data_IF_938281168937
#
_entry.id   IF_938281168937
#
_cell.length_a   1.000
_cell.length_b   1.000
_cell.length_c   1.000
_cell.angle_alpha   90.00
_cell.angle_beta   90.00
_cell.angle_gamma   90.00
#
_symmetry.space_group_name_H-M   'P 1'
#
loop_
_entity.id
_entity.type
_entity.pdbx_description
1 polymer ?
#
# COMPACT_ATOMS: atom_id res chain seq x y z
N UNK A 1 10.36 17.76 -14.35
CA UNK A 1 10.79 17.67 -13.23
C UNK A 1 8.80 18.32 -12.43
N UNK A 2 8.18 17.39 -12.53
CA UNK A 2 6.70 17.13 -11.69
C UNK A 2 6.97 17.56 -10.44
N UNK A 3 6.68 18.86 -9.98
CA UNK A 3 7.04 19.24 -8.75
C UNK A 3 5.62 19.46 -7.96
N UNK A 4 5.23 19.00 -6.80
CA UNK A 4 3.81 19.37 -6.59
C UNK A 4 3.79 20.31 -5.03
N UNK A 5 3.36 21.28 -5.13
CA UNK A 5 4.06 22.02 -4.22
C UNK A 5 3.31 21.67 -2.60
N UNK A 6 2.43 20.88 -2.42
CA UNK A 6 2.45 20.49 -1.46
C UNK A 6 2.86 18.98 -0.77
N UNK A 7 3.74 18.50 -1.97
CA UNK A 7 4.36 17.73 -1.13
C UNK A 7 5.80 18.59 -0.59
N UNK A 8 5.93 17.94 0.06
CA UNK A 8 7.28 18.51 1.35
C UNK A 8 8.20 17.64 1.51
N UNK A 9 8.45 16.29 0.73
CA UNK A 9 9.52 14.73 0.67
C UNK A 9 10.00 15.24 -0.58
N UNK A 10 9.40 15.37 -1.82
CA UNK A 10 10.11 14.92 -3.15
C UNK A 10 11.58 15.80 -3.15
N UNK A 11 11.95 16.76 -2.36
CA UNK A 11 13.10 17.04 -2.40
C UNK A 11 14.27 16.91 -1.88
N UNK A 12 13.99 16.06 -0.94
CA UNK A 12 14.94 15.44 0.41
C UNK A 12 15.54 14.02 0.05
N UNK A 13 14.87 13.30 -0.69
CA UNK A 13 15.57 11.61 -1.31
C UNK A 13 14.98 11.10 -1.96
N UNK A 14 15.41 10.19 -2.41
CA UNK A 14 14.42 9.26 -3.65
C UNK A 14 13.53 8.14 -3.35
N UNK A 15 13.33 7.71 -2.02
CA UNK A 15 12.21 7.28 -1.53
C UNK A 15 11.05 7.62 -1.65
N UNK A 16 11.35 9.28 -1.49
CA UNK A 16 10.11 10.49 -1.39
C UNK A 16 9.52 10.17 -2.72
N UNK A 17 9.69 10.11 -4.07
CA UNK A 17 9.09 9.74 -5.51
C UNK A 17 8.78 8.54 -5.04
N UNK A 18 8.94 7.42 -4.18
CA UNK A 18 8.08 6.31 -4.60
C UNK A 18 6.91 5.86 -4.44
N UNK A 19 6.55 5.15 -5.22
CA UNK A 19 5.50 4.89 -5.57
C UNK A 19 5.25 2.84 -4.79
N UNK A 20 3.93 2.60 -4.21
CA UNK A 20 3.57 1.68 -3.93
C UNK A 20 3.00 1.06 -5.50
N UNK A 21 3.11 -0.68 -5.97
CA UNK A 21 2.13 -1.22 -6.77
C UNK A 21 1.61 -2.25 -6.23
N UNK A 22 0.11 -2.11 -6.24
CA UNK A 22 -0.42 -3.42 -5.27
C UNK A 22 0.14 -4.82 -5.98
N UNK A 23 0.95 -5.34 -4.59
CA UNK A 23 1.04 -7.06 -4.87
C UNK A 23 -0.27 -8.14 -5.34
N UNK A 24 -1.52 -7.63 -5.10
CA UNK A 24 -2.96 -8.13 -5.65
C UNK A 24 -3.00 -8.38 -7.62
N UNK A 25 -2.12 -7.71 -7.75
CA UNK A 25 -2.10 -7.67 -9.20
C UNK A 25 -1.11 -8.79 -9.80
N UNK A 26 -0.24 -9.00 -8.83
CA UNK A 26 1.02 -10.08 -9.17
C UNK A 26 0.89 -11.27 -8.70
N UNK A 27 -0.19 -11.81 -7.72
CA UNK A 27 -0.49 -12.92 -7.41
C UNK A 27 -2.19 -13.08 -6.96
N UNK A 28 -2.54 -14.51 -6.87
CA UNK A 28 -3.88 -15.09 -6.63
C UNK A 28 -4.32 -14.04 -5.19
N UNK A 29 -5.78 -14.16 -5.20
CA UNK A 29 -6.44 -14.09 -3.70
C UNK A 29 -5.68 -15.01 -2.33
N UNK A 30 -5.75 -16.04 -2.91
CA UNK A 30 -5.02 -16.86 -1.54
C UNK A 30 -3.41 -16.34 -1.06
N UNK A 31 -2.57 -16.77 -2.45
CA UNK A 31 -1.38 -15.97 -2.22
C UNK A 31 -1.28 -14.23 -1.31
N UNK A 32 -2.32 -13.69 -1.96
CA UNK A 32 -2.09 -12.46 -1.25
C UNK A 32 -3.06 -12.38 0.48
N UNK A 33 -3.76 -13.24 0.38
CA UNK A 33 -3.70 -13.72 2.13
C UNK A 33 -2.79 -14.27 2.75
N UNK A 34 -1.77 -14.85 2.06
CA UNK A 34 -1.17 -15.56 3.00
C UNK A 34 0.06 -14.31 3.10
N UNK A 35 0.02 -13.46 2.66
CA UNK A 35 1.32 -12.82 2.16
C UNK A 35 1.69 -12.11 3.93
N UNK A 36 3.05 -11.95 4.06
CA UNK A 36 3.21 -11.08 5.50
C UNK A 36 4.03 -9.97 4.87
N UNK A 37 4.08 -8.86 5.60
CA UNK A 37 4.80 -7.73 5.79
C UNK A 37 7.09 -8.32 5.41
N UNK A 38 6.95 -9.03 5.78
CA UNK A 38 8.61 -10.27 5.30
C UNK A 38 8.75 -10.17 3.79
N UNK A 39 6.97 -10.41 3.02
CA UNK A 39 7.41 -11.00 1.65
C UNK A 39 7.50 -9.96 0.59
N UNK A 40 6.54 -8.93 1.51
CA UNK A 40 6.43 -7.25 0.80
C UNK A 40 7.77 -6.41 0.57
N UNK A 41 8.39 -6.72 1.60
CA UNK A 41 9.59 -5.61 1.89
C UNK A 41 10.98 -6.58 1.26
N UNK A 42 11.64 -5.97 0.33
CA UNK A 42 12.68 -6.60 -0.24
C UNK A 42 13.88 -6.40 1.03
N UNK A 43 14.20 -5.76 1.63
CA UNK A 43 15.09 -5.83 2.59
C UNK A 43 15.53 -6.85 3.92
N UNK A 44 14.28 -7.28 3.63
CA UNK A 44 13.81 -8.45 4.65
C UNK A 44 14.19 -9.98 4.37
N UNK A 45 14.33 -9.92 2.46
CA UNK A 45 14.87 -11.17 2.28
C UNK A 45 14.24 -13.03 2.08
N UNK A 46 12.66 -12.61 2.43
CA UNK A 46 12.14 -13.38 2.14
C UNK A 46 10.57 -13.43 1.52
N UNK A 47 11.01 -13.98 0.16
CA UNK A 47 9.92 -13.93 -0.39
C UNK A 47 8.35 -14.63 -0.42
N UNK A 48 8.66 -15.77 0.15
CA UNK A 48 7.75 -17.04 0.90
C UNK A 48 7.05 -17.04 -0.30
N UNK A 49 5.62 -17.23 -0.09
CA UNK A 49 4.65 -16.99 -0.95
C UNK A 49 4.20 -16.31 -2.39
N UNK A 50 4.71 -14.93 -2.26
CA UNK A 50 5.06 -14.47 -2.98
C UNK A 50 6.61 -14.28 -3.96
N UNK A 51 7.17 -15.43 -3.49
CA UNK A 51 8.26 -16.05 -4.98
C UNK A 51 8.23 -15.92 -6.25
N UNK A 52 6.66 -16.43 -6.38
CA UNK A 52 6.24 -16.61 -7.82
C UNK A 52 5.27 -15.54 -8.20
N UNK A 53 5.36 -14.73 -9.08
CA UNK A 53 4.31 -13.88 -9.18
C UNK A 53 3.68 -14.32 -10.63
N UNK A 54 2.40 -14.40 -10.03
CA UNK A 54 0.78 -15.13 -10.89
C UNK A 54 0.52 -13.76 -11.81
N UNK A 55 0.17 -13.61 -13.06
CA UNK A 55 -0.82 -12.87 -13.36
C UNK A 55 -2.45 -12.54 -13.31
N UNK A 56 -2.74 -11.64 -12.60
CA UNK A 56 -3.97 -10.91 -12.49
C UNK A 56 -4.49 -10.05 -13.53
N UNK A 57 -6.05 -10.87 -14.22
CA UNK A 57 -6.15 -9.82 -15.26
C UNK A 57 -7.45 -8.54 -14.90
N UNK A 58 -7.41 -7.60 -15.54
CA UNK A 58 -8.70 -6.55 -15.40
C UNK A 58 -10.03 -7.03 -15.07
N UNK A 59 -10.13 -8.28 -16.33
CA UNK A 59 -11.26 -8.83 -15.67
C UNK A 59 -11.97 -9.42 -14.38
N UNK A 60 -10.82 -9.54 -13.82
CA UNK A 60 -10.88 -10.04 -12.25
C UNK A 60 -11.05 -9.01 -10.95
N UNK A 61 -11.11 -8.03 -11.45
CA UNK A 61 -11.38 -6.98 -10.83
C UNK A 61 -12.57 -6.55 -10.82
N UNK A 62 -13.29 -6.86 -9.40
CA UNK A 62 -15.02 -6.65 -9.05
C UNK A 62 -15.18 -5.26 -8.66
N UNK A 63 -14.09 -4.47 -8.09
CA UNK A 63 -14.37 -3.11 -7.29
C UNK A 63 -13.50 -2.07 -8.17
N UNK A 64 -13.83 -1.79 -9.17
CA UNK A 64 -12.26 -0.77 -10.25
C UNK A 64 -12.70 -0.26 -9.77
N UNK A 65 -13.26 0.79 -9.15
CA UNK A 65 -13.67 2.14 -8.29
C UNK A 65 -12.22 2.05 -7.12
N UNK A 66 -12.31 0.95 -6.43
CA UNK A 66 -11.89 0.69 -4.86
C UNK A 66 -10.81 0.20 -4.89
N UNK A 67 -10.76 -0.68 -5.99
CA UNK A 67 -8.94 -1.32 -6.12
C UNK A 67 -8.00 -0.18 -6.38
N UNK A 68 -6.94 -0.29 -5.65
CA UNK A 68 -5.74 0.79 -6.06
C UNK A 68 -4.71 0.19 -6.85
N UNK A 69 -4.25 0.53 -8.07
CA UNK A 69 -3.16 -0.10 -8.79
C UNK A 69 -1.81 0.15 -8.24
N UNK A 70 -1.68 1.54 -8.42
CA UNK A 70 -0.71 2.55 -7.59
C UNK A 70 -1.03 3.04 -6.25
N UNK A 71 -0.43 3.72 -5.65
CA UNK A 71 -0.25 4.73 -4.65
C UNK A 71 1.18 5.30 -4.16
N UNK A 72 1.23 6.34 -3.82
CA UNK A 72 2.01 7.58 -3.00
C UNK A 72 2.95 5.83 -1.76
N UNK A 73 3.70 5.71 -2.21
CA UNK A 73 4.70 5.32 -0.87
C UNK A 73 4.62 5.78 0.87
N UNK A 74 4.90 7.50 0.65
CA UNK A 74 4.95 7.81 1.96
C UNK A 74 3.73 8.54 1.50
N UNK A 75 3.46 8.81 2.76
CA UNK A 75 2.02 10.06 3.42
C UNK A 75 2.60 11.64 3.21
N UNK A 76 2.99 11.75 2.17
CA UNK A 76 3.72 13.17 1.82
C UNK A 76 2.79 14.38 1.49
N UNK A 77 1.25 14.16 1.43
CA UNK A 77 0.46 15.49 1.17
C UNK A 77 -0.27 15.19 2.41
N UNK A 78 -0.44 14.47 3.35
CA UNK A 78 -0.72 14.56 4.63
C UNK A 78 -0.37 13.63 5.53
N UNK A 79 0.38 14.25 6.51
CA UNK A 79 1.32 13.32 7.78
C UNK A 79 0.50 13.28 8.72
N UNK A 80 -1.16 13.76 8.88
CA UNK A 80 -1.99 13.82 10.45
C UNK A 80 -1.14 14.49 11.32
N UNK A 81 -0.71 15.53 11.22
CA UNK A 81 0.39 16.15 11.75
C UNK A 81 1.68 15.24 12.60
N UNK A 82 1.93 14.38 12.33
CA UNK A 82 3.19 13.58 12.66
C UNK A 82 4.20 14.53 11.75
N UNK A 83 5.34 14.48 12.56
CA UNK A 83 6.64 15.30 12.37
C UNK A 83 7.48 14.62 11.13
N UNK A 84 6.82 13.42 11.05
CA UNK A 84 8.05 12.46 9.90
C UNK A 84 7.14 12.00 9.23
N UNK A 85 6.93 11.47 8.06
CA UNK A 85 6.19 10.99 6.94
C UNK A 85 5.97 9.28 7.03
N UNK A 86 5.19 8.64 6.87
CA UNK A 86 5.20 6.77 6.94
C UNK A 86 4.95 6.39 6.03
N UNK A 87 5.57 5.20 5.82
CA UNK A 87 5.26 4.27 4.67
C UNK A 87 3.59 3.38 5.02
N UNK A 88 3.11 2.44 4.08
CA UNK A 88 2.00 2.07 4.20
C UNK A 88 1.72 0.79 5.79
N UNK A 89 3.00 0.62 6.18
CA UNK A 89 2.86 0.25 7.78
C UNK A 89 3.36 0.98 9.02
N UNK A 90 3.17 2.22 8.56
CA UNK A 90 3.59 3.08 9.89
C UNK A 90 5.12 3.16 9.90
N UNK A 91 5.86 3.46 11.04
CA UNK A 91 7.30 3.15 11.89
C UNK A 91 6.85 1.45 12.32
N UNK A 92 6.93 0.84 11.34
CA UNK A 92 7.64 -0.70 10.97
C UNK A 92 8.48 -1.17 12.54
N UNK A 93 8.04 -1.96 13.46
CA UNK A 93 8.73 -2.20 14.53
C UNK A 93 9.38 -3.70 13.81
N UNK A 94 11.09 -2.79 14.01
CA UNK A 94 12.06 -3.73 13.25
C UNK A 94 12.52 -5.10 14.18
N UNK A 95 12.02 -4.97 15.26
CA UNK A 95 12.63 -6.69 16.23
C UNK A 95 10.73 -7.75 15.48
N UNK A 96 9.84 -7.01 15.41
CA UNK A 96 8.64 -8.18 15.05
C UNK A 96 7.95 -8.15 14.09
N UNK A 97 8.64 -7.09 13.38
CA UNK A 97 8.29 -6.57 11.54
C UNK A 97 6.64 -6.48 11.39
N UNK A 98 5.92 -6.18 12.74
CA UNK A 98 4.61 -5.41 12.88
C UNK A 98 4.48 -3.84 12.20
N UNK A 99 3.67 -4.04 11.84
CA UNK A 99 3.06 -2.62 11.75
C UNK A 99 2.76 -1.72 12.82
N UNK A 100 4.00 -0.03 12.68
CA UNK A 100 4.06 0.98 13.64
C UNK A 100 2.35 1.15 14.28
N UNK A 101 2.06 1.56 15.39
CA UNK A 101 0.86 2.49 16.00
C UNK A 101 0.58 3.53 15.12
N UNK A 102 1.05 4.27 14.11
CA UNK A 102 0.47 5.32 13.11
C UNK A 102 0.38 4.47 11.90
N UNK A 103 0.22 3.07 11.68
CA UNK A 103 -0.13 3.08 9.88
C UNK A 103 -1.49 3.38 9.39
N UNK A 104 -2.48 3.89 10.90
CA UNK A 104 -3.71 4.21 9.76
C UNK A 104 -3.44 5.77 9.86
N UNK A 105 -2.65 6.38 9.99
CA UNK A 105 -2.25 7.85 10.02
C UNK A 105 -1.96 8.29 8.80
N UNK A 106 -2.44 10.03 8.45
CA UNK A 106 -2.51 10.32 7.10
C UNK A 106 -3.17 10.20 5.61
N UNK A 107 -2.63 10.74 4.70
CA UNK A 107 -3.19 9.99 3.46
C UNK A 107 -2.04 10.12 1.98
N UNK A 108 -2.54 9.53 1.52
CA UNK A 108 -1.64 9.09 0.15
C UNK A 108 -2.88 9.37 -1.20
N UNK A 109 -2.19 9.95 -2.27
CA UNK A 109 -2.83 9.69 -3.49
C UNK A 109 -2.29 8.42 -4.39
N UNK A 110 -3.62 7.76 -4.51
CA UNK A 110 -4.02 6.59 -5.39
C UNK A 110 -4.78 6.59 -6.42
N UNK A 111 -3.85 5.79 -7.33
CA UNK A 111 -4.57 5.21 -8.92
C UNK A 111 -4.84 4.15 -8.51
N UNK A 112 -6.83 4.14 -9.04
CA UNK A 112 -7.48 3.20 -8.96
C UNK A 112 -7.49 2.23 -10.40
N UNK A 113 -8.31 1.13 -10.15
CA UNK A 113 -8.02 0.25 -11.55
C UNK A 113 -9.39 0.67 -12.50
N UNK A 114 -9.98 1.41 -12.74
CA UNK A 114 -10.41 2.17 -13.69
C UNK A 114 -9.61 4.00 -14.17
N UNK A 115 -8.88 4.04 -13.20
CA UNK A 115 -7.76 5.14 -13.91
C UNK A 115 -7.85 6.33 -12.87
N UNK A 116 -9.48 6.41 -12.15
CA UNK A 116 -9.13 7.68 -11.14
C UNK A 116 -8.29 7.60 -10.48
N UNK A 117 -8.02 9.25 -9.89
CA UNK A 117 -6.92 9.50 -8.96
C UNK A 117 -7.72 10.11 -7.40
N UNK A 118 -6.89 9.52 -6.82
CA UNK A 118 -7.99 10.14 -5.37
C UNK A 118 -7.05 10.20 -3.81
N UNK A 119 -6.81 11.22 -3.63
CA UNK A 119 -6.61 11.31 -2.55
C UNK A 119 -7.19 10.55 -1.02
N UNK A 120 -6.98 9.56 -0.48
CA UNK A 120 -6.93 7.97 0.21
C UNK A 120 -6.51 7.85 1.82
N UNK A 121 -7.46 8.82 2.46
CA UNK A 121 -6.85 8.59 4.23
C UNK A 121 -6.67 7.42 4.64
N UNK A 122 -5.59 7.16 5.02
CA UNK A 122 -5.13 5.22 5.79
C UNK A 122 -6.57 4.62 6.30
N UNK A 123 -7.25 5.28 6.99
CA UNK A 123 -8.37 5.26 8.09
C UNK A 123 -9.62 4.75 6.87
N UNK A 124 -9.23 5.31 6.00
CA UNK A 124 -10.63 4.48 4.90
C UNK A 124 -10.24 3.71 3.85
N UNK A 125 -9.02 3.13 4.10
CA UNK A 125 -9.02 1.72 3.56
C UNK A 125 -8.75 0.41 4.10
N UNK A 126 -8.84 -0.68 3.65
CA UNK A 126 -9.13 -2.05 3.95
C UNK A 126 -8.06 -2.37 4.51
N UNK A 127 -8.79 -2.75 6.16
CA UNK A 127 -6.94 -3.05 7.08
C UNK A 127 -7.49 -4.92 6.68
N UNK A 128 -6.16 -5.57 6.66
CA UNK A 128 -6.13 -6.93 6.75
C UNK A 128 -6.30 -7.48 7.89
N UNK A 129 -7.06 -8.45 8.15
CA UNK A 129 -7.25 -9.47 9.69
C UNK A 129 -6.39 -9.59 10.05
N UNK A 130 -5.24 -10.10 9.37
CA UNK A 130 -3.75 -10.67 10.47
C UNK A 130 -3.12 -10.19 11.64
N UNK A 131 -3.28 -8.26 10.88
CA UNK A 131 -1.97 -7.13 11.66
C UNK A 131 -2.91 -5.83 11.56
N UNK A 132 -4.25 -5.90 11.40
CA UNK A 132 -5.04 -4.67 11.40
C UNK A 132 -4.42 -3.52 10.39
N UNK A 133 -3.16 -3.45 9.39
CA UNK A 133 -2.65 -2.43 8.79
C UNK A 133 -3.51 -2.23 7.38
N UNK A 134 -3.59 -1.01 7.16
CA UNK A 134 -4.30 -0.47 5.82
C UNK A 134 -3.57 -0.66 5.14
N UNK A 135 -3.00 -2.01 3.54
CA UNK A 135 -2.24 -2.36 3.23
C UNK A 135 -3.01 -2.86 1.77
N UNK A 136 -2.60 -1.86 0.46
CA UNK A 136 -2.65 -2.35 -1.13
C UNK A 136 -2.37 -3.41 -1.42
N UNK A 137 -1.03 -3.76 -0.79
CA UNK A 137 -0.81 -5.40 -0.80
C UNK A 137 -1.07 -6.24 -0.88
N UNK A 138 -1.88 -6.26 0.20
CA UNK A 138 -2.69 -7.53 0.74
C UNK A 138 -4.24 -6.96 0.59
N UNK A 139 -4.77 -6.70 0.10
CA UNK A 139 -6.13 -6.31 0.28
C UNK A 139 -7.30 -8.02 0.68
N UNK A 140 -8.34 -7.85 1.39
CA UNK A 140 -8.70 -9.55 1.32
C UNK A 140 -9.36 -10.14 0.30
N UNK A 141 -8.88 -10.83 -0.32
CA UNK A 141 -9.58 -11.45 -1.41
C UNK A 141 -9.10 -11.00 -2.91
N UNK A 142 -7.94 -10.30 -2.56
CA UNK A 142 -6.71 -10.16 -3.87
C UNK A 142 -7.13 -9.21 -4.75
N UNK A 143 -7.36 -9.41 -6.12
CA UNK A 143 -7.63 -8.75 -7.10
C UNK A 143 -8.98 -8.23 -7.41
N UNK A 144 -10.05 -9.18 -6.45
CA UNK A 144 -11.41 -8.78 -6.34
C UNK A 144 -11.76 -8.25 -5.09
N UNK A 145 -10.63 -8.41 -4.51
CA UNK A 145 -11.23 -7.43 -2.87
C UNK A 145 -10.71 -5.38 -3.42
N UNK A 146 -12.10 -5.02 -2.24
CA UNK A 146 -11.85 -3.54 -1.80
C UNK A 146 -10.55 -3.02 -1.25
N UNK A 147 -9.80 -1.85 -1.70
CA UNK A 147 -9.29 -0.92 -0.89
C UNK A 147 -9.61 -0.36 0.20
N UNK A 148 -11.25 -0.19 -0.69
CA UNK A 148 -11.77 1.13 0.39
C UNK A 148 -12.80 0.44 1.07
N UNK A 149 -13.26 0.97 2.33
CA UNK A 149 -14.44 0.67 3.43
C UNK A 149 -15.48 1.39 3.38
#
# INVERSE_FOLDING_TARGET
ILLCPSDTLSGTGYDATSYNYSAAFYHSPDVTDALTIRNLRSALSDPGPGAVCETQTESNVQFPAKKSLVAEWFTSHDHAGTQNPVGFWGTLNAATNAPGADRSTGARNHVFADGHTKLVFAKQQSATAADDSPDMNRTPGGVAGSDLR
#
